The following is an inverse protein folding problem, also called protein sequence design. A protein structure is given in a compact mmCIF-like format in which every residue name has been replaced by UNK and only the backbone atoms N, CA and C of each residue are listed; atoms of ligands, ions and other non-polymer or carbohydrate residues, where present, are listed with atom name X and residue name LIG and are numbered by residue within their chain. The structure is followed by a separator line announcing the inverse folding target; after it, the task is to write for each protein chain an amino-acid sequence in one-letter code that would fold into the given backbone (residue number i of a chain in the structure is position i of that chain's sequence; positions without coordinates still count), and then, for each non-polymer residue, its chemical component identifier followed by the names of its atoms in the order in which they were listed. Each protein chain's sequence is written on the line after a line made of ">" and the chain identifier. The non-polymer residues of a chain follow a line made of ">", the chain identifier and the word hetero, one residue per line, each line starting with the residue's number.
data_IF_953488695799
#
_entry.id   IF_953488695799
#
_cell.length_a   1.000
_cell.length_b   1.000
_cell.length_c   1.000
_cell.angle_alpha   90.00
_cell.angle_beta   90.00
_cell.angle_gamma   90.00
#
_symmetry.space_group_name_H-M   'P 1'
#
loop_
_entity.id
_entity.type
_entity.pdbx_description
1 polymer ?
#
# COMPACT_ATOMS: atom_id res chain seq x y z
N UNK A 1 -19.69 -6.00 40.23
CA UNK A 1 -18.20 -5.74 38.91
C UNK A 1 -19.11 -4.26 38.31
N UNK A 2 -18.07 -3.64 37.79
CA UNK A 2 -18.51 -2.23 37.08
C UNK A 2 -18.06 -2.70 35.81
N UNK A 3 -19.70 -2.46 35.05
CA UNK A 3 -19.64 -2.34 33.69
C UNK A 3 -18.86 -1.28 33.14
N UNK A 4 -17.88 -1.48 32.12
CA UNK A 4 -17.13 -0.38 31.77
C UNK A 4 -17.62 -0.41 30.09
N UNK A 5 -18.12 1.15 29.63
CA UNK A 5 -18.24 1.31 28.45
C UNK A 5 -16.62 1.19 27.88
N UNK A 6 -16.34 0.55 27.18
CA UNK A 6 -15.60 0.68 26.59
C UNK A 6 -15.12 0.67 25.22
N UNK A 7 -14.44 2.46 25.00
CA UNK A 7 -15.26 2.28 23.37
C UNK A 7 -13.82 1.79 22.76
N UNK A 8 -14.01 1.08 21.73
CA UNK A 8 -12.38 0.71 20.89
C UNK A 8 -12.49 1.40 19.67
N UNK A 9 -11.74 2.24 19.10
CA UNK A 9 -11.18 2.86 18.00
C UNK A 9 -10.49 1.46 17.33
N UNK A 10 -10.99 1.23 16.09
CA UNK A 10 -9.89 0.51 15.17
C UNK A 10 -8.89 1.26 14.60
N UNK A 11 -7.29 1.26 15.09
CA UNK A 11 -6.46 2.20 14.60
C UNK A 11 -5.93 1.40 14.07
N UNK A 12 -5.27 1.50 12.42
CA UNK A 12 -3.96 0.85 12.18
C UNK A 12 -2.64 1.53 11.79
N UNK A 13 -1.43 1.09 10.95
CA UNK A 13 -0.54 1.55 10.88
C UNK A 13 -0.74 2.68 9.81
N UNK A 14 -0.70 4.11 9.19
CA UNK A 14 -0.50 4.69 8.61
C UNK A 14 1.11 5.42 8.04
N UNK A 15 1.33 5.65 7.49
CA UNK A 15 2.67 6.28 6.96
C UNK A 15 2.35 7.31 5.80
N UNK A 16 2.75 8.76 5.95
CA UNK A 16 2.85 9.16 4.56
C UNK A 16 4.20 9.07 3.61
N UNK A 17 3.92 8.99 2.55
CA UNK A 17 4.61 8.94 1.77
C UNK A 17 5.29 9.89 0.60
N UNK A 18 6.58 10.57 0.20
CA UNK A 18 6.58 11.59 -0.22
C UNK A 18 7.59 11.47 -1.38
N UNK A 19 8.08 10.42 -1.11
CA UNK A 19 9.16 10.04 -2.24
C UNK A 19 9.39 8.70 -2.69
N UNK A 20 10.28 8.56 -3.84
CA UNK A 20 10.74 6.77 -4.01
C UNK A 20 11.08 5.90 -2.76
N UNK A 21 10.90 4.97 -2.38
CA UNK A 21 10.90 4.08 -1.12
C UNK A 21 10.42 2.90 -1.67
N UNK A 22 10.05 1.96 -0.49
CA UNK A 22 9.95 1.04 -0.24
C UNK A 22 9.49 0.44 1.24
N UNK A 23 8.17 -0.23 0.61
CA UNK A 23 7.62 -0.41 1.94
C UNK A 23 8.17 -1.57 3.31
N UNK A 24 7.09 -1.48 4.33
CA UNK A 24 7.73 -2.43 5.19
C UNK A 24 6.29 -3.91 5.56
N UNK A 25 6.88 -4.70 5.83
CA UNK A 25 6.04 -5.63 6.79
C UNK A 25 4.60 -4.75 7.65
N UNK A 26 5.40 -3.94 8.58
CA UNK A 26 4.15 -3.34 9.07
C UNK A 26 3.73 -1.97 8.86
N UNK A 27 3.92 -1.60 7.78
CA UNK A 27 2.43 -0.71 6.49
C UNK A 27 1.62 -1.31 6.41
N UNK A 28 0.61 -0.78 6.73
CA UNK A 28 -1.04 -1.07 6.35
C UNK A 28 -1.37 -0.13 5.67
N UNK A 29 -1.30 0.98 5.95
CA UNK A 29 -2.15 2.29 5.12
C UNK A 29 -0.86 2.55 4.89
N UNK A 30 -0.65 3.27 2.86
CA UNK A 30 0.14 4.12 2.61
C UNK A 30 -0.42 5.44 1.77
N UNK A 31 0.29 6.96 2.43
CA UNK A 31 -1.00 7.80 1.77
C UNK A 31 0.22 8.83 1.30
N UNK A 32 0.40 8.74 -0.20
CA UNK A 32 1.39 9.30 -1.03
C UNK A 32 0.77 10.34 -1.11
N UNK A 33 1.76 11.64 -0.42
CA UNK A 33 1.77 12.72 -0.72
C UNK A 33 3.17 13.45 -1.99
N UNK A 34 3.54 14.13 -2.10
CA UNK A 34 4.93 14.47 -3.03
C UNK A 34 4.38 14.76 -4.43
N UNK A 35 4.30 15.27 -5.03
CA UNK A 35 3.94 15.81 -6.64
C UNK A 35 4.83 15.05 -6.96
N UNK A 36 4.22 14.95 -8.44
CA UNK A 36 5.40 14.24 -9.49
C UNK A 36 5.42 13.03 -9.88
N UNK A 37 6.13 12.16 -10.69
CA UNK A 37 6.22 10.70 -10.53
C UNK A 37 6.58 10.15 -9.40
N UNK A 38 5.94 8.93 -8.96
CA UNK A 38 6.83 8.56 -7.58
C UNK A 38 6.66 6.47 -8.16
N UNK A 39 7.87 6.04 -7.62
CA UNK A 39 7.89 4.91 -8.01
C UNK A 39 8.11 4.43 -6.67
N UNK A 40 7.68 3.51 -6.57
CA UNK A 40 7.91 2.85 -4.55
C UNK A 40 7.63 1.34 -4.79
N UNK A 41 8.68 0.46 -4.28
CA UNK A 41 8.46 -0.41 -3.90
C UNK A 41 7.77 -1.40 -2.87
N UNK A 42 6.78 -2.30 -3.60
CA UNK A 42 6.28 -2.41 -2.61
C UNK A 42 6.76 -4.37 -1.75
N UNK A 43 6.77 -4.17 -0.69
CA UNK A 43 7.94 -4.96 0.14
C UNK A 43 7.59 -6.73 0.02
N UNK A 44 8.01 -7.67 0.32
CA UNK A 44 7.72 -8.75 -0.12
C UNK A 44 6.52 -9.31 0.30
N UNK A 45 5.62 -10.50 -0.62
CA UNK A 45 4.52 -10.62 -0.23
C UNK A 45 4.63 -11.96 0.60
N UNK A 46 5.63 -12.60 0.53
CA UNK A 46 6.32 -13.60 1.13
C UNK A 46 6.68 -13.46 2.35
N UNK A 47 7.36 -12.52 2.42
CA UNK A 47 7.71 -11.95 3.85
C UNK A 47 6.75 -11.75 4.67
N UNK A 48 4.97 -10.73 4.00
CA UNK A 48 4.04 -10.28 4.85
C UNK A 48 3.33 -11.34 4.96
N UNK A 49 3.22 -12.47 4.55
CA UNK A 49 2.72 -13.99 4.62
C UNK A 49 1.21 -13.54 4.02
N UNK A 50 0.47 -14.70 3.57
CA UNK A 50 -0.53 -14.73 3.50
C UNK A 50 -1.61 -14.09 4.53
N UNK A 51 -2.55 -13.24 3.44
CA UNK A 51 -3.75 -12.79 4.31
C UNK A 51 -3.41 -11.15 4.79
N UNK A 52 -1.76 -10.83 4.19
CA UNK A 52 -1.57 -9.64 4.41
C UNK A 52 -2.12 -8.34 4.23
N UNK A 53 -2.50 -7.56 4.20
CA UNK A 53 -2.94 -6.55 3.50
C UNK A 53 -2.35 -5.06 3.48
N UNK A 54 -2.41 -4.34 2.48
CA UNK A 54 -2.02 -3.09 2.19
C UNK A 54 -2.72 -2.55 1.44
N UNK A 55 -2.79 -0.89 1.83
CA UNK A 55 -3.59 -0.34 1.36
C UNK A 55 -3.25 1.16 0.75
N UNK A 56 -3.06 1.64 -0.35
CA UNK A 56 -2.48 2.93 -1.30
C UNK A 56 -3.16 3.28 -1.14
N UNK A 57 -3.25 4.88 -1.09
CA UNK A 57 -3.98 6.11 -1.50
C UNK A 57 -3.22 7.02 -2.01
N UNK A 58 -3.52 7.67 -2.93
CA UNK A 58 -2.72 9.03 -3.75
C UNK A 58 -3.73 10.05 -2.99
N UNK A 59 -3.15 10.90 -2.15
CA UNK A 59 -3.88 11.85 -1.45
C UNK A 59 -3.56 12.91 -1.99
N UNK A 60 -3.24 13.38 -3.03
CA UNK A 60 -2.81 14.78 -4.18
C UNK A 60 -4.35 14.25 -5.29
N UNK A 61 -4.93 15.55 -5.16
CA UNK A 61 -5.79 15.61 -6.42
C UNK A 61 -5.19 16.00 -7.66
N UNK A 62 -3.91 16.36 -8.02
CA UNK A 62 -2.96 17.04 -9.15
C UNK A 62 -1.94 16.18 -8.73
N UNK A 63 -1.25 15.00 -8.91
CA UNK A 63 0.38 14.76 -8.60
C UNK A 63 0.94 15.56 -9.91
N UNK A 64 0.51 15.07 -11.19
CA UNK A 64 1.73 15.62 -11.88
C UNK A 64 2.16 14.06 -12.34
N UNK A 65 1.92 13.29 -12.48
CA UNK A 65 2.61 12.19 -12.69
C UNK A 65 1.91 11.01 -12.32
N UNK A 66 2.29 9.86 -11.88
CA UNK A 66 1.63 8.42 -11.70
C UNK A 66 2.62 8.13 -10.46
N UNK A 67 1.77 6.94 -9.75
CA UNK A 67 2.45 6.48 -8.80
C UNK A 67 2.55 5.06 -9.36
N UNK A 68 4.30 4.28 -9.50
CA UNK A 68 4.12 2.85 -10.12
C UNK A 68 4.85 2.26 -8.90
N UNK A 69 4.00 1.48 -8.60
CA UNK A 69 4.50 0.16 -7.63
C UNK A 69 4.90 -0.90 -8.49
N UNK A 70 6.11 -1.09 -7.57
CA UNK A 70 7.39 -2.52 -8.11
C UNK A 70 7.40 -3.45 -7.49
N UNK A 71 7.25 -5.00 -7.96
CA UNK A 71 7.16 -5.83 -6.96
C UNK A 71 8.38 -6.43 -6.56
N UNK A 72 8.55 -6.88 -5.26
CA UNK A 72 10.02 -7.35 -4.80
C UNK A 72 10.84 -8.67 -5.37
N UNK A 73 11.95 -8.79 -5.72
CA UNK A 73 12.38 -10.00 -6.11
C UNK A 73 11.42 -10.55 -7.33
N UNK A 74 11.20 -11.68 -7.65
CA UNK A 74 10.58 -12.29 -8.56
C UNK A 74 8.98 -12.29 -7.97
N UNK A 75 8.77 -11.85 -7.66
CA UNK A 75 6.81 -11.73 -6.85
C UNK A 75 6.52 -10.59 -8.27
N UNK A 76 5.15 -10.87 -8.19
CA UNK A 76 4.13 -9.86 -9.24
C UNK A 76 3.05 -9.39 -8.52
N UNK A 77 2.64 -8.10 -8.82
CA UNK A 77 1.22 -7.81 -8.14
C UNK A 77 0.61 -7.91 -9.52
N UNK A 78 -0.34 -9.04 -9.26
CA UNK A 78 -1.73 -8.93 -10.10
C UNK A 78 -0.83 -10.20 -11.62
N UNK A 79 -0.12 -10.77 -11.64
CA UNK A 79 1.16 -11.19 -12.29
C UNK A 79 2.47 -10.59 -12.95
N UNK A 80 2.05 -9.10 -12.95
CA UNK A 80 2.81 -8.11 -13.31
C UNK A 80 4.35 -7.85 -12.12
N UNK A 81 5.21 -7.13 -13.12
CA UNK A 81 6.14 -6.75 -12.09
C UNK A 81 6.20 -5.42 -11.33
N UNK A 82 5.30 -4.63 -12.56
CA UNK A 82 4.74 -3.46 -11.51
C UNK A 82 3.50 -2.85 -11.74
N UNK A 83 2.81 -2.04 -11.46
CA UNK A 83 0.75 -1.52 -11.40
C UNK A 83 1.24 -0.43 -11.25
N UNK A 84 0.60 0.04 -12.14
CA UNK A 84 0.32 1.91 -12.13
C UNK A 84 -0.31 2.17 -11.77
N UNK A 85 -0.61 3.34 -11.24
CA UNK A 85 -1.50 3.67 -10.41
C UNK A 85 -2.11 5.03 -11.06
N UNK A 86 -3.01 5.59 -11.42
CA UNK A 86 -3.76 6.39 -12.23
C UNK A 86 -4.80 6.62 -11.74
N UNK A 87 -5.66 8.28 -12.49
CA UNK A 87 -6.83 8.72 -12.10
C UNK A 87 -6.64 9.75 -10.94
N UNK A 88 -7.68 9.91 -10.75
CA UNK A 88 -7.94 11.54 -9.89
C UNK A 88 -8.23 10.56 -8.73
N UNK A 89 -7.10 10.86 -7.36
CA UNK A 89 -6.80 10.48 -6.31
C UNK A 89 -7.29 9.09 -6.11
N UNK A 90 -6.79 8.28 -6.40
CA UNK A 90 -6.52 6.94 -6.53
C UNK A 90 -6.35 6.20 -5.50
N UNK A 91 -6.72 4.76 -5.22
CA UNK A 91 -6.67 4.48 -4.13
C UNK A 91 -6.84 2.57 -4.77
N UNK A 92 -6.06 2.03 -4.25
CA UNK A 92 -6.00 0.39 -4.53
C UNK A 92 -5.84 -0.53 -3.11
N UNK A 93 -6.27 -1.20 -2.69
CA UNK A 93 -5.96 -2.41 -1.85
C UNK A 93 -5.15 -3.60 -2.63
N UNK A 94 -4.35 -3.86 -1.84
CA UNK A 94 -3.50 -5.19 -2.00
C UNK A 94 -3.39 -6.17 -1.25
N UNK A 95 -3.13 -7.66 -1.41
CA UNK A 95 -3.32 -8.70 -0.33
C UNK A 95 -2.26 -9.45 -0.91
N UNK A 96 -1.50 -10.17 -0.06
CA UNK A 96 -0.81 -11.49 -0.18
C UNK A 96 -1.26 -12.62 -0.28
N UNK A 97 -1.03 -13.16 -0.87
CA UNK A 97 -1.34 -14.80 -0.44
C UNK A 97 -0.56 -15.58 -0.11
N UNK A 98 0.74 -15.18 0.48
CA UNK A 98 2.11 -15.37 0.47
C UNK A 98 2.76 -15.85 -0.35
N UNK A 99 2.65 -15.64 -1.96
CA UNK A 99 4.12 -15.64 -2.60
C UNK A 99 3.67 -14.31 -3.38
N UNK A 100 2.83 -13.72 -4.53
CA UNK A 100 2.71 -12.58 -4.85
C UNK A 100 1.05 -11.90 -4.31
N UNK A 101 1.77 -10.53 -5.02
CA UNK A 101 0.18 -9.58 -4.38
C UNK A 101 -0.69 -9.52 -5.23
N UNK A 102 -2.15 -8.89 -4.76
CA UNK A 102 -3.30 -9.43 -5.68
C UNK A 102 -3.74 -7.99 -5.71
N UNK A 103 -4.52 -7.47 -6.59
CA UNK A 103 -5.03 -6.30 -6.54
C UNK A 103 -6.68 -6.39 -6.03
N UNK A 104 -7.45 -5.53 -5.06
CA UNK A 104 -8.79 -6.00 -5.29
C UNK A 104 -9.83 -4.83 -5.02
#
# INVERSE_FOLDING_TARGET
>A
STSQAITLGLRVNYRSVTSAGTSSTSDYILGFGGAGAIEYRVHSASDAGAGSLLLIKDELSSRGGAITLSASGGETIDGNTSYEITGSSPAISLYSNGSNWFVF
#
